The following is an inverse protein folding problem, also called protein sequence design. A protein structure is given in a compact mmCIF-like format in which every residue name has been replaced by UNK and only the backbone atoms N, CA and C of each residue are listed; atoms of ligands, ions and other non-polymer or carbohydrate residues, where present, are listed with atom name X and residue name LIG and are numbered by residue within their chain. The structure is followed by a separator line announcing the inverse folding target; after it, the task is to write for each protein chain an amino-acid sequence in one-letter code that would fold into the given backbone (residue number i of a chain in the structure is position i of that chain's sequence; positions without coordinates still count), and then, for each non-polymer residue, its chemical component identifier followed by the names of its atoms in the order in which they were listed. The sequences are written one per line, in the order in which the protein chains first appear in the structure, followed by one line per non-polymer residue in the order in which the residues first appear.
data_IF_484483300334
#
_entry.id   IF_484483300334
#
_cell.length_a   1.000
_cell.length_b   1.000
_cell.length_c   1.000
_cell.angle_alpha   90.00
_cell.angle_beta   90.00
_cell.angle_gamma   90.00
#
_symmetry.space_group_name_H-M   'P 1'
#
loop_
_entity.id
_entity.type
_entity.pdbx_description
1 polymer ?
#
# COMPACT_ATOMS: atom_id res chain seq x y z
N UNK A 1 6.83 20.45 6.23
CA UNK A 1 5.96 20.14 5.56
C UNK A 1 5.96 18.90 4.33
N UNK A 2 5.19 17.96 3.70
CA UNK A 2 5.16 17.65 2.61
C UNK A 2 4.88 18.13 1.29
N UNK A 3 4.87 18.39 0.26
CA UNK A 3 3.95 18.79 -1.18
C UNK A 3 3.39 18.12 -1.54
N UNK A 4 2.12 18.51 -2.09
CA UNK A 4 1.54 17.21 -2.68
C UNK A 4 1.10 18.00 -4.04
N UNK A 5 1.57 17.86 -5.46
CA UNK A 5 1.60 17.87 -6.18
C UNK A 5 0.02 17.73 -6.65
N UNK A 6 -0.82 18.46 -6.05
CA UNK A 6 -2.27 17.92 -6.37
C UNK A 6 -2.88 18.13 -8.07
N UNK A 7 -2.78 18.67 -9.10
CA UNK A 7 -2.49 18.74 -10.16
C UNK A 7 -2.16 17.30 -10.89
N UNK A 8 -1.25 16.45 -10.49
CA UNK A 8 -0.62 15.10 -10.70
C UNK A 8 -1.04 13.71 -10.32
N UNK A 9 -1.33 14.09 -8.96
CA UNK A 9 -2.65 13.41 -8.34
C UNK A 9 -4.06 13.33 -8.42
N UNK A 10 -4.47 14.46 -9.09
CA UNK A 10 -5.65 14.17 -9.74
C UNK A 10 -5.68 13.42 -11.30
N UNK A 11 -4.69 13.34 -11.98
CA UNK A 11 -4.57 13.01 -13.47
C UNK A 11 -5.12 11.22 -13.31
N UNK A 12 -4.52 10.86 -12.59
CA UNK A 12 -4.93 9.26 -11.81
C UNK A 12 -6.44 9.47 -10.98
N UNK A 13 -6.76 10.05 -9.78
CA UNK A 13 -8.10 10.03 -9.44
C UNK A 13 -8.86 11.56 -9.46
N UNK A 14 -9.59 11.40 -10.14
CA UNK A 14 -10.11 13.02 -10.73
C UNK A 14 -10.27 13.85 -9.59
N UNK A 15 -11.09 13.25 -8.11
CA UNK A 15 -11.47 13.59 -7.21
C UNK A 15 -10.42 13.53 -6.10
N UNK A 16 -9.82 15.23 -5.86
CA UNK A 16 -8.50 15.67 -4.74
C UNK A 16 -8.66 14.79 -3.49
N UNK A 17 -10.21 14.61 -2.33
CA UNK A 17 -10.15 14.39 -1.37
C UNK A 17 -9.94 12.63 -1.62
N UNK A 18 -10.84 12.04 -2.26
CA UNK A 18 -10.00 10.73 -2.50
C UNK A 18 -8.77 10.20 -2.74
N UNK A 19 -7.97 11.47 -3.27
CA UNK A 19 -7.09 10.75 -3.98
C UNK A 19 -5.80 11.12 -2.82
N UNK A 20 -6.39 11.86 -1.88
CA UNK A 20 -5.63 12.09 -0.51
C UNK A 20 -5.70 10.68 0.31
N UNK A 21 -7.22 10.00 0.61
CA UNK A 21 -7.61 8.71 1.40
C UNK A 21 -6.55 7.76 0.78
N UNK A 22 -6.51 7.38 -0.91
CA UNK A 22 -5.69 6.36 -1.50
C UNK A 22 -4.66 6.59 -0.92
N UNK A 23 -3.76 8.14 -1.14
CA UNK A 23 -1.71 7.91 -0.71
C UNK A 23 -1.95 7.64 0.85
N UNK A 24 -3.08 8.28 1.60
CA UNK A 24 -3.14 7.85 3.29
C UNK A 24 -3.15 6.51 3.39
N UNK A 25 -3.72 5.82 2.59
CA UNK A 25 -3.69 4.19 3.18
C UNK A 25 -2.73 3.56 2.50
N UNK A 26 -2.17 3.96 0.97
CA UNK A 26 -1.07 3.43 0.65
C UNK A 26 0.18 3.57 1.85
N UNK A 27 0.31 4.93 2.23
CA UNK A 27 1.52 5.02 3.43
C UNK A 27 1.55 4.20 4.40
N UNK A 28 0.36 3.48 4.85
CA UNK A 28 -0.01 3.01 5.90
C UNK A 28 0.65 1.83 5.65
N UNK A 29 0.06 1.39 4.26
CA UNK A 29 0.62 0.00 3.87
C UNK A 29 2.46 0.15 3.88
N UNK A 30 2.43 0.89 3.27
CA UNK A 30 4.19 0.85 2.90
C UNK A 30 5.07 0.86 4.60
N UNK A 31 4.22 1.52 5.45
CA UNK A 31 4.67 1.67 7.25
C UNK A 31 4.91 0.55 7.78
N UNK A 32 3.78 0.09 7.89
CA UNK A 32 3.48 -2.01 7.82
C UNK A 32 4.43 -2.85 7.34
N UNK A 33 4.70 -2.77 5.60
CA UNK A 33 5.71 -3.57 5.21
C UNK A 33 7.41 -3.21 6.21
N UNK A 34 7.46 -2.16 6.24
CA UNK A 34 8.62 -1.57 6.23
C UNK A 34 9.16 -1.83 7.93
N UNK A 35 7.85 -1.59 8.79
CA UNK A 35 8.37 -2.07 10.12
C UNK A 35 8.14 -3.77 10.21
N UNK A 36 7.87 -4.43 8.75
CA UNK A 36 7.91 -5.88 9.23
C UNK A 36 9.26 -6.61 8.23
N UNK A 37 9.92 -5.46 7.60
CA UNK A 37 11.50 -5.53 7.51
C UNK A 37 12.50 -5.51 8.41
N UNK A 38 12.08 -4.48 9.33
CA UNK A 38 13.17 -4.03 10.78
C UNK A 38 14.03 -3.11 10.25
N UNK A 39 12.67 -2.12 8.93
CA UNK A 39 13.47 -1.01 8.32
C UNK A 39 13.18 0.21 8.98
N UNK A 40 13.61 1.08 10.10
CA UNK A 40 13.72 2.20 11.15
C UNK A 40 12.60 3.14 10.40
N UNK A 41 11.22 3.49 10.12
CA UNK A 41 10.51 4.23 9.91
C UNK A 41 11.32 5.82 9.61
N UNK A 42 12.08 6.38 10.50
CA UNK A 42 13.13 6.98 10.66
C UNK A 42 13.72 7.61 10.00
N UNK A 43 14.64 6.64 9.63
CA UNK A 43 15.81 6.25 8.74
C UNK A 43 15.06 6.33 7.18
N UNK A 44 14.05 5.99 6.54
CA UNK A 44 13.48 5.31 5.52
C UNK A 44 13.56 6.66 4.69
N UNK A 45 14.35 6.87 3.85
CA UNK A 45 14.35 7.70 2.81
C UNK A 45 14.09 7.75 1.60
N UNK A 46 12.90 7.68 0.63
CA UNK A 46 12.33 9.03 0.96
C UNK A 46 11.44 8.55 1.99
N UNK A 47 10.43 9.48 3.07
CA UNK A 47 9.24 9.08 3.79
C UNK A 47 8.44 8.69 3.35
N UNK A 48 7.56 7.67 3.79
CA UNK A 48 6.15 6.59 3.36
C UNK A 48 5.19 7.43 2.61
N UNK A 49 4.74 8.60 3.33
CA UNK A 49 4.04 9.98 2.48
C UNK A 49 4.37 10.10 1.24
N UNK A 50 5.96 10.50 1.47
CA UNK A 50 6.35 10.68 -0.23
C UNK A 50 6.39 10.02 -0.96
N UNK A 51 6.41 7.85 -0.63
CA UNK A 51 6.53 7.49 -1.41
C UNK A 51 5.01 6.55 -1.60
N UNK A 52 4.54 7.08 -1.58
CA UNK A 52 2.97 7.05 -1.51
C UNK A 52 2.60 7.67 -2.57
N UNK A 53 2.37 8.97 -2.78
CA UNK A 53 2.37 10.07 -3.32
C UNK A 53 3.43 9.73 -4.94
N UNK A 54 4.27 9.38 -4.90
CA UNK A 54 5.07 9.30 -6.28
C UNK A 54 4.22 7.86 -6.83
N UNK A 55 4.12 7.01 -6.43
CA UNK A 55 3.33 5.27 -6.59
C UNK A 55 1.71 5.65 -7.22
N UNK A 56 1.30 7.33 -6.45
CA UNK A 56 0.08 6.93 -7.10
C UNK A 56 -0.11 8.43 -8.26
N UNK A 57 1.14 8.94 -8.54
CA UNK A 57 1.33 9.77 -9.54
C UNK A 57 1.57 8.73 -10.63
N UNK A 58 2.72 7.47 -10.31
CA UNK A 58 3.42 6.54 -10.94
C UNK A 58 2.14 5.95 -11.45
N UNK A 59 0.59 5.92 -11.44
CA UNK A 59 -0.51 4.82 -11.49
C UNK A 59 0.04 3.38 -10.32
N UNK A 60 1.40 3.38 -9.26
CA UNK A 60 1.10 1.79 -9.04
C UNK A 60 0.34 1.75 -7.81
N UNK A 61 -0.87 2.94 -7.55
CA UNK A 61 -1.23 2.11 -6.52
C UNK A 61 -2.99 1.79 -7.29
N UNK A 62 -3.32 0.53 -6.99
CA UNK A 62 -5.00 0.12 -7.48
C UNK A 62 -5.57 0.62 -6.50
N UNK A 63 -6.07 1.45 -7.04
CA UNK A 63 -7.96 1.90 -6.30
C UNK A 63 -8.48 1.41 -7.16
N UNK A 64 -9.87 0.95 -6.62
CA UNK A 64 -11.05 0.35 -6.76
C UNK A 64 -12.50 0.85 -5.94
N UNK A 65 -13.03 1.27 -6.54
CA UNK A 65 -14.09 2.34 -6.42
C UNK A 65 -15.54 1.41 -6.45
N UNK A 66 -15.84 1.45 -4.92
CA UNK A 66 -16.80 0.49 -4.75
C UNK A 66 -16.42 -1.11 -3.54
N UNK A 67 -17.57 -1.40 -3.20
CA UNK A 67 -17.46 -2.60 -1.89
C UNK A 67 -16.69 -3.81 -3.03
N UNK A 68 -15.98 -3.87 -4.38
CA UNK A 68 -15.04 -4.71 -4.26
C UNK A 68 -13.83 -4.84 -3.35
N UNK A 69 -13.60 -4.95 -1.94
CA UNK A 69 -12.25 -5.14 -1.51
C UNK A 69 -11.77 -6.43 -2.29
N UNK A 70 -10.25 -6.31 -2.67
CA UNK A 70 -9.29 -7.49 -3.36
C UNK A 70 -9.73 -7.97 -1.86
N UNK A 71 -10.10 -9.56 -2.09
CA UNK A 71 -9.94 -10.88 -1.09
C UNK A 71 -8.41 -10.91 -1.28
N UNK A 72 -7.80 -10.96 0.23
CA UNK A 72 -6.60 -11.49 0.20
C UNK A 72 -6.79 -12.85 -0.13
N UNK A 73 -5.81 -13.21 -1.76
CA UNK A 73 -5.64 -14.98 -2.07
C UNK A 73 -4.96 -15.66 -0.85
N UNK A 74 -5.53 -16.32 0.64
CA UNK A 74 -4.73 -17.13 1.07
C UNK A 74 -4.41 -17.85 0.50
N UNK A 75 -2.98 -18.14 0.43
CA UNK A 75 -2.25 -19.36 -0.49
C UNK A 75 -2.73 -20.63 0.79
N UNK A 76 -4.00 -20.87 0.41
CA UNK A 76 -3.87 -22.83 1.61
C UNK A 76 -2.97 -23.14 1.19
N UNK A 77 -1.80 -23.32 2.46
CA UNK A 77 -0.25 -23.98 2.33
C UNK A 77 -0.88 -25.34 3.15
N UNK A 78 -1.06 -26.43 2.11
CA UNK A 78 -1.60 -27.62 2.12
C UNK A 78 -0.40 -28.10 3.58
N UNK A 79 -1.25 -28.33 4.15
CA UNK A 79 -0.64 -29.08 5.82
C UNK A 79 -0.60 -30.44 4.96
N UNK A 80 0.60 -30.80 4.49
CA UNK A 80 1.56 -32.13 4.12
C UNK A 80 1.31 -33.05 5.62
N UNK A 81 0.23 -34.01 5.46
CA UNK A 81 0.02 -34.85 6.43
C UNK A 81 1.25 -35.95 6.14
N UNK A 82 2.11 -35.62 7.25
CA UNK A 82 3.20 -36.61 8.42
C UNK A 82 2.14 -37.64 8.51
N UNK A 83 1.99 -38.71 8.13
CA UNK A 83 2.16 -39.94 8.92
C UNK A 83 3.37 -40.07 9.47
N UNK A 84 3.36 -39.95 10.76
CA UNK A 84 3.94 -41.04 11.60
C UNK A 84 3.93 -42.07 11.92
N UNK A 85 4.01 -43.32 11.47
CA UNK A 85 3.71 -44.68 11.51
C UNK A 85 5.06 -44.57 13.02
N UNK A 86 4.58 -44.86 13.98
CA UNK A 86 5.26 -45.41 15.52
C UNK A 86 4.59 -46.44 15.98
#
# INVERSE_FOLDING_TARGET
MGFVPIEKVTRTIPNKYEAVLVAAKDARVQNSIAQLQDLDPNEAYPKMTSLALRRLIDGKVQYFYGEEEPQPQVEETEELDLDEDA
#
